data_IF_937697923418
#
_entry.id   IF_937697923418
#
_cell.length_a   1.000
_cell.length_b   1.000
_cell.length_c   1.000
_cell.angle_alpha   90.00
_cell.angle_beta   90.00
_cell.angle_gamma   90.00
#
_symmetry.space_group_name_H-M   'P 1'
#
loop_
_entity.id
_entity.type
_entity.pdbx_description
1 polymer ?
#
# COMPACT_ATOMS: atom_id res chain seq x y z
N UNK A 1 4.30 -19.78 -16.31
CA UNK A 1 3.05 -19.00 -16.14
C UNK A 1 3.37 -18.55 -14.35
N UNK A 2 2.46 -16.89 -15.07
CA UNK A 2 2.43 -15.85 -13.93
C UNK A 2 1.39 -16.05 -13.15
N UNK A 3 1.14 -17.01 -12.18
CA UNK A 3 -0.34 -16.94 -11.24
C UNK A 3 0.03 -15.83 -10.68
N UNK A 4 -0.62 -14.15 -11.24
CA UNK A 4 -0.75 -13.66 -10.08
C UNK A 4 -1.80 -13.40 -9.48
N UNK A 5 -1.37 -13.65 -8.12
CA UNK A 5 -2.09 -13.80 -6.76
C UNK A 5 -3.24 -12.46 -7.00
N UNK A 6 -4.58 -12.93 -6.16
CA UNK A 6 -5.31 -11.99 -6.25
C UNK A 6 -5.04 -10.63 -5.13
N UNK A 7 -3.94 -11.22 -4.25
CA UNK A 7 -3.30 -10.46 -3.00
C UNK A 7 -2.68 -9.35 -3.77
N UNK A 8 -1.94 -9.71 -4.98
CA UNK A 8 -0.56 -9.40 -5.70
C UNK A 8 -1.49 -8.18 -6.57
N UNK A 9 -2.63 -8.22 -6.96
CA UNK A 9 -3.74 -7.28 -7.99
C UNK A 9 -3.94 -6.28 -6.80
N UNK A 10 -4.33 -6.75 -5.62
CA UNK A 10 -4.95 -5.71 -4.86
C UNK A 10 -3.73 -5.10 -4.20
N UNK A 11 -2.72 -5.47 -4.05
CA UNK A 11 -1.22 -4.67 -3.89
C UNK A 11 -1.04 -3.73 -4.67
N UNK A 12 -1.17 -4.14 -5.98
CA UNK A 12 -0.85 -2.66 -7.00
C UNK A 12 -2.04 -1.77 -7.34
N UNK A 13 -3.40 -2.39 -7.05
CA UNK A 13 -3.96 -1.25 -6.91
C UNK A 13 -4.00 -0.28 -6.00
N UNK A 14 -4.13 -1.21 -4.11
CA UNK A 14 -3.65 0.10 -3.10
C UNK A 14 -2.27 1.10 -4.01
N UNK A 15 -1.30 0.61 -4.01
CA UNK A 15 -0.05 1.84 -4.69
C UNK A 15 -1.24 2.70 -5.82
N UNK A 16 -1.47 2.30 -6.47
CA UNK A 16 -2.02 3.11 -7.37
C UNK A 16 -3.09 4.10 -6.85
N UNK A 17 -4.03 3.69 -5.90
CA UNK A 17 -5.00 4.59 -5.23
C UNK A 17 -4.31 5.72 -4.59
N UNK A 18 -3.51 5.22 -3.58
CA UNK A 18 -2.51 5.90 -2.71
C UNK A 18 -1.95 7.13 -3.53
N UNK A 19 -1.49 6.89 -4.37
CA UNK A 19 -0.60 7.52 -5.48
C UNK A 19 -1.19 8.79 -6.21
N UNK A 20 -2.45 8.39 -6.35
CA UNK A 20 -3.52 9.32 -7.04
C UNK A 20 -4.43 10.11 -6.20
N UNK A 21 -4.35 9.53 -4.94
CA UNK A 21 -4.94 10.34 -3.74
C UNK A 21 -4.17 11.64 -2.86
N UNK A 22 -3.05 10.86 -2.59
CA UNK A 22 -2.00 12.00 -2.20
C UNK A 22 -0.84 12.35 -3.00
N UNK A 23 -0.90 12.25 -4.46
CA UNK A 23 -0.30 13.06 -5.41
C UNK A 23 1.15 12.55 -4.92
N UNK A 24 1.76 11.63 -4.07
CA UNK A 24 2.67 11.06 -4.05
C UNK A 24 3.29 9.88 -4.62
N UNK A 25 4.44 9.34 -5.12
CA UNK A 25 4.76 8.19 -5.60
C UNK A 25 4.40 7.09 -4.47
N UNK A 26 4.04 6.00 -4.79
CA UNK A 26 3.67 4.94 -3.50
C UNK A 26 3.99 3.55 -4.13
N UNK A 27 5.24 2.47 -3.69
CA UNK A 27 5.07 1.38 -3.97
C UNK A 27 4.34 0.52 -3.17
N UNK A 28 3.84 -0.55 -3.34
CA UNK A 28 3.65 -2.01 -2.42
C UNK A 28 4.16 -3.11 -2.66
N UNK A 29 5.11 -3.48 -1.80
CA UNK A 29 6.01 -4.66 -2.24
C UNK A 29 5.60 -5.58 -0.88
N UNK A 30 5.87 -6.91 -1.15
CA UNK A 30 5.89 -8.30 -0.08
C UNK A 30 7.39 -7.88 0.39
N UNK A 31 7.69 -8.12 1.57
CA UNK A 31 8.06 -8.24 2.28
C UNK A 31 8.42 -9.52 3.10
N UNK A 32 9.10 -10.62 1.82
CA UNK A 32 9.07 -11.85 2.35
C UNK A 32 9.55 -12.59 3.92
N UNK A 33 10.77 -11.81 4.44
CA UNK A 33 10.93 -12.05 5.47
C UNK A 33 9.83 -11.64 7.09
N UNK A 34 8.96 -11.03 6.55
CA UNK A 34 7.89 -10.48 7.27
C UNK A 34 6.48 -11.02 7.24
N UNK A 35 6.72 -11.85 5.66
CA UNK A 35 5.53 -12.41 4.84
C UNK A 35 4.30 -11.20 5.13
N UNK A 36 4.59 -9.96 4.86
CA UNK A 36 3.77 -9.03 4.89
C UNK A 36 3.78 -7.67 3.65
N UNK A 37 3.10 -7.21 3.71
CA UNK A 37 2.87 -6.42 2.09
C UNK A 37 3.53 -4.66 3.05
N UNK A 38 4.75 -4.09 2.51
CA UNK A 38 4.92 -2.84 3.08
C UNK A 38 4.16 -1.93 1.83
N UNK A 39 4.13 -0.40 2.27
CA UNK A 39 3.39 0.37 1.47
C UNK A 39 5.00 1.50 2.10
N UNK A 40 5.29 1.90 0.88
CA UNK A 40 6.49 2.79 0.69
C UNK A 40 6.09 4.15 -0.21
N UNK A 41 6.58 5.20 0.90
CA UNK A 41 6.61 6.33 -0.69
C UNK A 41 7.38 7.61 0.26
N UNK A 42 7.69 8.73 -0.54
CA UNK A 42 9.08 9.29 -0.01
C UNK A 42 8.46 10.79 -0.14
N UNK A 43 8.57 11.50 0.80
CA UNK A 43 7.87 12.96 0.99
C UNK A 43 6.07 13.16 1.09
N UNK A 44 5.43 13.77 1.09
CA UNK A 44 4.42 14.13 1.49
C UNK A 44 3.55 13.38 2.62
N UNK A 45 2.02 13.17 2.74
CA UNK A 45 1.64 12.98 4.14
C UNK A 45 2.23 11.81 4.89
N UNK A 46 2.37 11.97 6.47
CA UNK A 46 2.66 11.26 7.72
C UNK A 46 2.32 10.21 7.42
N UNK A 47 2.38 9.27 8.13
CA UNK A 47 1.95 7.81 8.33
C UNK A 47 0.45 7.84 8.53
N UNK A 48 0.11 8.32 9.38
CA UNK A 48 -1.34 8.49 9.84
C UNK A 48 -2.18 9.38 9.10
N UNK A 49 -2.25 9.73 8.31
CA UNK A 49 -2.85 10.51 6.83
C UNK A 49 -2.71 9.42 6.31
N UNK A 50 -1.51 8.91 5.57
CA UNK A 50 -1.18 7.70 4.58
C UNK A 50 -2.34 6.75 4.97
N UNK A 51 -2.30 5.73 6.24
CA UNK A 51 -2.97 5.02 6.78
C UNK A 51 -4.85 5.37 6.64
N UNK A 52 -5.22 6.66 6.98
CA UNK A 52 -6.30 6.98 7.02
C UNK A 52 -6.90 6.85 5.39
N UNK A 53 -5.87 7.69 4.58
CA UNK A 53 -6.21 7.51 2.69
C UNK A 53 -6.61 6.24 2.44
N UNK A 54 -5.84 5.17 3.13
CA UNK A 54 -5.58 3.65 2.31
C UNK A 54 -7.38 3.23 2.86
N UNK A 55 -7.60 3.39 4.67
CA UNK A 55 -8.57 2.60 5.29
C UNK A 55 -9.89 3.62 4.38
N UNK A 56 -10.14 4.75 3.78
CA UNK A 56 -11.07 5.40 3.08
C UNK A 56 -11.33 4.47 1.46
N UNK A 57 -10.18 3.55 1.44
CA UNK A 57 -9.97 2.67 0.19
C UNK A 57 -10.42 1.08 0.51
N UNK A 58 -10.70 0.89 1.61
CA UNK A 58 -10.73 -0.47 2.10
C UNK A 58 -11.58 -1.64 1.14
N UNK A 59 -12.59 -0.89 0.48
CA UNK A 59 -13.78 -1.73 0.15
C UNK A 59 -13.36 -2.08 -1.47
N UNK A 60 -12.26 -1.66 -2.07
CA UNK A 60 -11.07 -1.56 -3.11
C UNK A 60 -10.50 -2.31 -3.31
N UNK A 61 -9.83 -2.97 -2.49
CA UNK A 61 -8.43 -3.78 -2.45
C UNK A 61 -9.19 -4.83 -1.14
N UNK A 62 -10.35 -5.91 -1.25
CA UNK A 62 -10.83 -6.49 -0.01
C UNK A 62 -9.82 -8.15 0.20
N UNK A 63 -8.85 -8.12 -0.64
CA UNK A 63 -8.09 -9.28 -0.78
C UNK A 63 -6.94 -8.68 0.29
N UNK A 64 -6.82 -7.48 0.85
CA UNK A 64 -5.52 -6.84 1.52
C UNK A 64 -5.87 -6.89 3.04
N UNK A 65 -5.30 -7.64 4.14
CA UNK A 65 -5.92 -6.94 5.50
C UNK A 65 -4.88 -5.22 5.59
N UNK A 66 -5.49 -4.52 5.80
CA UNK A 66 -4.57 -2.96 5.58
C UNK A 66 -4.33 -2.76 6.99
N UNK A 67 -5.09 -3.96 7.72
CA UNK A 67 -4.38 -3.24 9.52
C UNK A 67 -2.65 -4.46 9.53
N UNK A 68 -2.58 -5.06 8.80
CA UNK A 68 -1.50 -5.72 8.94
C UNK A 68 -0.40 -5.83 7.79
N UNK A 69 -0.35 -4.07 6.86
CA UNK A 69 0.41 -3.92 6.29
C UNK A 69 1.71 -2.71 6.80
N UNK A 70 2.68 -2.81 6.84
CA UNK A 70 3.87 -2.26 7.20
C UNK A 70 3.98 -1.10 6.57
N UNK A 71 4.57 0.38 6.81
CA UNK A 71 4.04 1.51 6.65
C UNK A 71 5.68 1.92 6.62
N UNK A 72 6.49 2.69 5.40
CA UNK A 72 7.36 3.33 5.47
C UNK A 72 7.43 4.81 4.98
N UNK A 73 7.44 5.69 5.56
CA UNK A 73 8.04 6.68 5.37
C UNK A 73 9.49 6.91 4.73
N UNK A 74 9.83 7.19 3.60
CA UNK A 74 11.35 8.06 3.39
C UNK A 74 11.17 9.37 3.43
N UNK A 75 12.81 10.16 4.54
CA UNK A 75 12.31 11.34 3.79
C UNK A 75 14.11 11.35 3.25
N UNK A 76 14.07 12.31 1.66
CA UNK A 76 15.03 12.38 1.26
C UNK A 76 15.23 13.66 0.97
#
# INVERSE_FOLDING_TARGET
>A
MITTSTRARSARRLASLLAVRTGVHVVVRYDRPLRRYRVVWTNGPDEARMRTVAMASATVVPDLDLGELLWHRSVS
#
